data_IF_938486657857
#
_entry.id   IF_938486657857
#
_cell.length_a   1.000
_cell.length_b   1.000
_cell.length_c   1.000
_cell.angle_alpha   90.00
_cell.angle_beta   90.00
_cell.angle_gamma   90.00
#
_symmetry.space_group_name_H-M   'P 1'
#
loop_
_entity.id
_entity.type
_entity.pdbx_description
1 polymer ?
#
# COMPACT_ATOMS: atom_id res chain seq x y z
N UNK A 1 46.96 -41.56 -58.52
CA UNK A 1 46.59 -41.51 -57.12
C UNK A 1 46.35 -40.46 -56.56
N UNK A 2 45.25 -39.76 -56.47
CA UNK A 2 44.94 -38.53 -55.62
C UNK A 2 44.96 -38.26 -54.48
N UNK A 3 45.60 -36.83 -53.49
CA UNK A 3 45.29 -36.11 -52.42
C UNK A 3 45.93 -34.48 -52.26
N UNK A 4 45.52 -34.17 -51.67
CA UNK A 4 44.49 -33.53 -51.34
C UNK A 4 44.47 -31.99 -51.40
N UNK A 5 44.06 -31.21 -51.92
CA UNK A 5 43.70 -30.00 -51.90
C UNK A 5 42.98 -29.44 -50.73
N UNK A 6 43.34 -29.20 -49.29
CA UNK A 6 42.12 -28.47 -48.31
C UNK A 6 41.45 -27.71 -48.90
N UNK A 7 40.19 -26.98 -49.22
CA UNK A 7 40.14 -25.72 -49.48
C UNK A 7 39.28 -25.13 -47.73
N UNK A 8 39.97 -24.17 -47.36
CA UNK A 8 40.04 -23.27 -46.00
C UNK A 8 39.11 -22.57 -46.92
N UNK A 9 37.42 -22.48 -46.59
CA UNK A 9 36.66 -21.43 -46.71
C UNK A 9 36.34 -20.67 -45.40
N UNK A 10 36.80 -19.39 -45.62
CA UNK A 10 36.63 -18.77 -44.24
C UNK A 10 35.06 -17.74 -44.59
N UNK A 11 33.80 -18.21 -43.55
CA UNK A 11 32.37 -17.58 -43.82
C UNK A 11 33.25 -16.51 -42.54
N UNK A 12 33.61 -15.49 -42.83
CA UNK A 12 33.13 -14.31 -42.16
C UNK A 12 31.50 -13.63 -41.57
N UNK A 13 31.06 -14.16 -40.57
CA UNK A 13 29.42 -13.80 -40.43
C UNK A 13 29.97 -12.71 -39.59
N UNK A 14 29.76 -11.14 -40.44
CA UNK A 14 29.12 -9.76 -39.58
C UNK A 14 28.47 -9.59 -38.56
N UNK A 15 28.54 -10.58 -37.53
CA UNK A 15 27.55 -10.11 -36.30
C UNK A 15 28.25 -8.47 -35.66
N UNK A 16 27.88 -7.59 -36.02
CA UNK A 16 27.63 -6.09 -36.11
C UNK A 16 27.23 -6.24 -33.93
N UNK A 17 28.01 -5.69 -33.00
CA UNK A 17 26.90 -5.31 -31.88
C UNK A 17 25.56 -4.27 -32.03
N UNK A 18 24.86 -4.98 -32.16
CA UNK A 18 23.72 -4.70 -31.82
C UNK A 18 23.71 -3.78 -30.40
N UNK A 19 24.48 -2.84 -29.86
CA UNK A 19 24.05 -2.61 -28.74
C UNK A 19 23.06 -1.68 -28.55
N UNK A 20 21.99 -2.64 -27.39
CA UNK A 20 20.89 -2.65 -26.81
C UNK A 20 21.34 -1.48 -26.08
N UNK A 21 20.78 -0.36 -26.36
CA UNK A 21 20.97 1.10 -25.31
C UNK A 21 19.98 1.08 -24.61
N UNK A 22 20.23 0.50 -23.53
CA UNK A 22 18.95 0.73 -22.19
C UNK A 22 19.18 2.10 -21.80
N UNK A 23 18.50 2.70 -22.57
CA UNK A 23 17.29 4.23 -21.83
C UNK A 23 17.04 4.05 -20.81
N UNK A 24 17.46 4.52 -19.90
CA UNK A 24 17.61 4.95 -18.55
C UNK A 24 16.90 5.82 -18.99
N UNK A 25 15.37 5.63 -18.94
CA UNK A 25 14.67 6.92 -19.35
C UNK A 25 14.61 7.68 -18.47
N UNK A 26 15.20 9.07 -18.38
CA UNK A 26 15.13 9.48 -16.74
C UNK A 26 13.56 9.36 -16.55
N UNK A 27 13.34 8.50 -15.09
CA UNK A 27 12.01 8.55 -14.92
C UNK A 27 11.00 9.74 -14.13
N UNK A 28 10.21 10.08 -15.56
CA UNK A 28 9.63 11.58 -15.57
C UNK A 28 9.25 11.60 -14.15
N UNK A 29 9.15 12.39 -13.55
CA UNK A 29 8.94 13.06 -12.32
C UNK A 29 7.07 12.25 -11.84
N UNK A 30 6.94 11.42 -10.86
CA UNK A 30 5.60 10.53 -10.78
C UNK A 30 4.98 12.25 -10.75
N UNK A 31 3.62 11.66 -10.98
CA UNK A 31 2.69 12.57 -10.68
C UNK A 31 2.14 12.66 -9.02
N UNK A 32 2.23 13.60 -8.63
CA UNK A 32 1.73 13.54 -7.14
C UNK A 32 0.51 13.30 -6.72
N UNK A 33 0.56 12.26 -5.31
CA UNK A 33 -1.07 11.88 -4.88
C UNK A 33 -2.03 12.41 -5.14
N UNK A 34 -3.51 12.01 -4.99
CA UNK A 34 -4.47 12.41 -5.10
C UNK A 34 -5.03 13.05 -3.92
N UNK A 35 -5.52 14.56 -3.77
CA UNK A 35 -5.61 14.88 -1.97
C UNK A 35 -7.53 14.78 -2.33
N UNK A 36 -7.61 13.99 -1.43
CA UNK A 36 -9.33 13.61 -1.15
C UNK A 36 -9.46 14.49 0.24
N UNK A 37 -9.60 15.92 -0.32
CA UNK A 37 -10.08 17.17 0.82
C UNK A 37 -11.71 16.90 0.55
N UNK A 38 -12.14 16.96 2.34
CA UNK A 38 -13.41 17.47 2.58
C UNK A 38 -14.25 16.16 3.60
N UNK A 39 -15.62 16.07 2.91
CA UNK A 39 -15.95 14.29 3.24
C UNK A 39 -15.13 12.61 2.99
N UNK A 40 -14.14 13.05 3.48
CA UNK A 40 -13.00 12.07 3.34
C UNK A 40 -13.68 11.36 2.63
N UNK A 41 -14.58 10.46 4.02
CA UNK A 41 -15.87 9.32 3.89
C UNK A 41 -16.29 8.84 2.87
N UNK A 42 -16.99 10.18 1.88
CA UNK A 42 -17.72 10.28 0.97
C UNK A 42 -16.86 10.08 -0.09
N UNK A 43 -15.40 10.48 -0.14
CA UNK A 43 -14.42 10.28 -1.27
C UNK A 43 -13.84 9.10 -1.54
N UNK A 44 -13.72 8.48 -0.61
CA UNK A 44 -12.68 7.15 -0.33
C UNK A 44 -14.08 6.37 -1.14
N UNK A 45 -13.27 6.00 -2.78
CA UNK A 45 -13.92 5.07 -3.48
C UNK A 45 -13.82 3.71 -2.69
N UNK A 46 -13.98 2.75 -4.03
CA UNK A 46 -13.74 1.60 -3.81
C UNK A 46 -12.67 0.85 -4.62
N UNK A 47 -12.18 1.87 -5.40
CA UNK A 47 -10.96 1.97 -5.73
C UNK A 47 -9.98 2.25 -5.25
N UNK A 48 -9.75 3.24 -4.25
CA UNK A 48 -8.87 3.71 -3.35
C UNK A 48 -8.84 2.34 -2.26
N UNK A 49 -9.60 1.64 -2.00
CA UNK A 49 -9.60 0.88 -0.98
C UNK A 49 -9.10 -0.63 -1.47
N UNK A 50 -9.12 -0.77 -3.08
CA UNK A 50 -9.20 -1.71 -3.72
C UNK A 50 -7.38 -1.58 -4.02
N UNK A 51 -6.75 -0.21 -3.77
CA UNK A 51 -5.60 -0.12 -4.25
C UNK A 51 -4.72 -0.12 -3.02
N UNK A 52 -5.12 0.20 -1.91
CA UNK A 52 -4.68 -0.19 -0.25
C UNK A 52 -4.71 -1.65 -0.08
N UNK A 53 -6.00 -2.74 -0.65
CA UNK A 53 -5.83 -3.66 -0.68
C UNK A 53 -4.26 -4.38 -1.43
N UNK A 54 -4.50 -3.76 -2.59
CA UNK A 54 -3.59 -4.58 -3.90
C UNK A 54 -1.85 -4.23 -3.10
N UNK A 55 -1.58 -3.41 -2.36
CA UNK A 55 -0.30 -2.83 -2.02
C UNK A 55 0.14 -3.42 -0.51
N UNK A 56 -1.00 -3.94 0.52
CA UNK A 56 -0.72 -4.30 1.51
C UNK A 56 -0.85 -5.81 1.36
N UNK A 57 -0.96 -7.01 0.20
CA UNK A 57 -0.55 -7.65 -0.47
C UNK A 57 1.03 -8.29 0.30
N UNK A 58 0.66 -9.85 1.00
CA UNK A 58 1.84 -10.40 1.09
C UNK A 58 3.10 -10.44 0.19
N UNK A 59 2.61 -10.55 -0.65
CA UNK A 59 3.73 -10.68 -1.97
C UNK A 59 4.28 -9.50 -2.00
N UNK A 60 3.76 -8.11 -1.88
CA UNK A 60 4.30 -6.88 -2.07
C UNK A 60 4.93 -6.20 -0.97
N UNK A 61 4.79 -7.20 0.36
CA UNK A 61 5.35 -6.64 1.54
C UNK A 61 6.74 -6.98 1.79
N UNK A 62 6.88 -8.52 1.21
CA UNK A 62 8.43 -9.16 1.23
C UNK A 62 9.26 -9.24 -0.09
N UNK A 63 9.87 -7.91 0.28
CA UNK A 63 11.47 -7.70 -0.67
C UNK A 63 11.85 -8.79 -1.61
N UNK A 64 12.27 -10.32 -0.41
CA UNK A 64 13.56 -10.67 -0.33
C UNK A 64 12.50 -12.43 -0.57
N UNK A 65 11.77 -12.17 -1.47
CA UNK A 65 11.17 -13.92 -1.68
C UNK A 65 11.94 -14.23 -2.64
N UNK A 66 12.18 -15.47 -3.00
CA UNK A 66 12.47 -16.48 -3.62
C UNK A 66 10.87 -16.23 -4.96
N UNK A 67 11.28 -15.67 -5.82
CA UNK A 67 10.12 -15.79 -7.30
C UNK A 67 9.57 -16.82 -7.82
N UNK A 68 10.23 -17.87 -7.29
CA UNK A 68 9.29 -19.05 -7.15
C UNK A 68 8.69 -20.16 -6.45
N UNK A 69 8.81 -19.02 -5.17
CA UNK A 69 7.94 -19.28 -4.41
C UNK A 69 7.07 -17.77 -3.66
N UNK A 70 6.44 -17.03 -4.42
CA UNK A 70 5.71 -15.83 -3.93
C UNK A 70 4.73 -15.91 -2.44
N UNK A 71 4.39 -15.80 -1.98
CA UNK A 71 3.66 -15.42 -0.79
C UNK A 71 2.13 -15.22 -1.06
N UNK A 72 1.21 -16.33 -0.75
CA UNK A 72 -0.22 -16.00 -1.25
C UNK A 72 -1.13 -15.07 -0.40
N UNK A 73 -1.80 -14.23 -0.18
CA UNK A 73 -2.63 -14.34 0.46
C UNK A 73 -4.23 -14.76 0.18
N UNK A 74 -4.95 -15.15 1.20
CA UNK A 74 -6.06 -15.80 1.01
C UNK A 74 -7.09 -15.12 0.57
N UNK A 75 -7.12 -14.26 -0.39
CA UNK A 75 -8.29 -13.51 -0.90
C UNK A 75 -9.07 -13.65 -1.92
N UNK A 76 -10.33 -13.65 -2.23
CA UNK A 76 -10.92 -13.69 -3.33
C UNK A 76 -11.11 -12.59 -3.86
N UNK A 77 -10.70 -12.69 -5.58
CA UNK A 77 -10.35 -12.01 -6.44
C UNK A 77 -10.38 -12.15 -8.54
N UNK A 78 -10.77 -11.09 -8.63
CA UNK A 78 -10.79 -10.74 -10.03
C UNK A 78 -9.87 -10.29 -10.53
N UNK A 79 -9.37 -10.96 -11.76
CA UNK A 79 -7.97 -10.39 -12.54
C UNK A 79 -8.14 -10.58 -13.89
N UNK A 80 -8.39 -9.53 -14.51
CA UNK A 80 -9.51 -9.70 -16.06
C UNK A 80 -8.07 -10.11 -17.29
N UNK A 81 -8.35 -10.57 -17.91
CA UNK A 81 -7.66 -11.22 -19.23
C UNK A 81 -6.78 -10.49 -19.85
N UNK A 82 -6.90 -8.89 -19.62
CA UNK A 82 -5.92 -8.05 -20.29
C UNK A 82 -4.90 -7.56 -19.31
N UNK A 83 -5.39 -7.52 -18.31
CA UNK A 83 -4.33 -7.32 -16.82
C UNK A 83 -3.59 -8.40 -17.04
N UNK A 84 -3.52 -9.89 -17.24
CA UNK A 84 -2.83 -10.84 -17.63
C UNK A 84 -1.68 -10.82 -18.57
N UNK A 85 -2.04 -10.46 -19.80
CA UNK A 85 -1.93 -10.07 -21.38
C UNK A 85 -0.89 -8.82 -20.81
N UNK A 86 -0.72 -7.65 -19.91
CA UNK A 86 -0.28 -6.47 -19.85
C UNK A 86 0.73 -6.81 -19.02
N UNK A 87 0.26 -7.60 -18.15
CA UNK A 87 1.59 -8.05 -16.70
C UNK A 87 2.74 -8.72 -17.90
N UNK A 88 2.00 -9.93 -18.41
CA UNK A 88 2.91 -10.75 -19.69
C UNK A 88 4.12 -9.73 -20.30
N UNK A 89 3.24 -8.98 -21.23
CA UNK A 89 4.11 -8.35 -21.88
C UNK A 89 4.99 -7.38 -21.27
N UNK A 90 4.95 -6.90 -19.58
CA UNK A 90 5.88 -5.95 -19.20
C UNK A 90 7.72 -6.66 -18.92
N UNK A 91 6.81 -8.00 -18.62
CA UNK A 91 7.84 -8.64 -18.15
C UNK A 91 8.76 -9.80 -19.06
N UNK A 92 8.57 -9.94 -20.36
CA UNK A 92 8.71 -10.66 -21.29
C UNK A 92 10.42 -10.51 -21.82
N UNK A 93 11.13 -9.65 -21.24
CA UNK A 93 12.56 -9.92 -21.09
C UNK A 93 12.88 -10.37 -20.37
N UNK A 94 12.23 -10.44 -18.79
CA UNK A 94 12.83 -10.77 -17.45
C UNK A 94 13.03 -12.60 -17.80
N UNK A 95 14.20 -13.21 -16.85
CA UNK A 95 15.19 -14.43 -16.97
C UNK A 95 13.67 -15.53 -16.57
N UNK A 96 12.53 -14.48 -15.50
CA UNK A 96 11.79 -15.56 -14.94
C UNK A 96 10.49 -15.76 -15.66
N UNK A 97 10.17 -14.78 -16.48
CA UNK A 97 9.16 -14.95 -17.77
C UNK A 97 9.59 -15.40 -19.07
N UNK A 98 11.08 -15.63 -19.31
CA UNK A 98 11.42 -15.90 -20.69
C UNK A 98 10.69 -16.93 -21.28
N UNK A 99 9.94 -17.10 -22.29
CA UNK A 99 10.22 -18.29 -23.31
C UNK A 99 8.55 -18.57 -22.95
N UNK A 100 8.15 -20.06 -23.53
CA UNK A 100 6.52 -19.80 -23.84
C UNK A 100 6.22 -21.21 -22.46
N UNK A 101 7.51 -21.77 -22.14
CA UNK A 101 6.96 -22.56 -20.40
C UNK A 101 6.58 -22.03 -19.32
N UNK A 102 7.35 -20.24 -19.15
CA UNK A 102 7.58 -20.07 -18.42
C UNK A 102 5.81 -18.99 -18.75
N UNK A 103 5.52 -18.44 -19.43
CA UNK A 103 4.03 -17.79 -19.94
C UNK A 103 2.75 -19.00 -19.76
N UNK A 104 3.20 -19.80 -20.13
CA UNK A 104 1.98 -21.23 -19.93
C UNK A 104 2.06 -21.40 -18.50
N UNK A 105 3.39 -21.50 -17.62
CA UNK A 105 2.85 -21.62 -16.09
C UNK A 105 2.22 -20.37 -15.23
N UNK A 106 2.74 -19.57 -15.73
CA UNK A 106 2.00 -18.26 -15.41
C UNK A 106 0.24 -18.26 -16.14
N UNK A 107 -0.26 -18.21 -16.99
CA UNK A 107 -1.13 -18.34 -17.36
C UNK A 107 -2.01 -19.70 -16.63
N UNK A 108 -1.85 -20.66 -16.30
CA UNK A 108 -2.11 -21.82 -15.36
C UNK A 108 -2.56 -21.69 -13.59
N UNK A 109 -1.53 -20.39 -13.77
CA UNK A 109 -2.04 -20.25 -12.39
C UNK A 109 -3.38 -19.65 -11.87
N UNK A 110 -3.94 -20.04 -10.37
CA UNK A 110 -4.86 -19.73 -9.80
C UNK A 110 -5.41 -17.95 -9.76
N UNK A 111 -6.07 -17.50 -10.06
CA UNK A 111 -6.50 -15.52 -9.26
C UNK A 111 -5.47 -15.21 -8.14
N UNK A 112 -5.47 -15.59 -7.02
CA UNK A 112 -5.02 -15.15 -6.39
C UNK A 112 -2.95 -15.56 -6.45
N UNK A 113 -2.94 -16.50 -7.03
CA UNK A 113 -1.35 -16.74 -7.66
C UNK A 113 -1.06 -15.55 -8.74
N UNK A 114 -1.83 -15.36 -9.16
CA UNK A 114 -1.79 -14.19 -10.65
C UNK A 114 -1.47 -13.20 -9.70
N UNK A 115 -2.50 -12.68 -8.90
CA UNK A 115 -2.35 -11.32 -8.64
C UNK A 115 -1.45 -11.04 -7.65
N UNK A 116 -0.57 -12.15 -6.76
CA UNK A 116 0.42 -12.32 -6.37
C UNK A 116 1.65 -11.95 -6.77
N UNK A 117 1.91 -12.59 -8.11
CA UNK A 117 2.96 -12.68 -8.92
C UNK A 117 3.12 -11.04 -9.33
N UNK A 118 1.92 -10.54 -10.20
CA UNK A 118 1.93 -9.33 -10.48
C UNK A 118 1.78 -8.19 -9.64
N UNK A 119 1.64 -8.50 -8.34
CA UNK A 119 2.06 -7.60 -7.34
C UNK A 119 3.40 -7.70 -6.29
N UNK A 120 4.26 -8.63 -6.46
CA UNK A 120 5.43 -8.85 -6.17
C UNK A 120 6.34 -8.12 -7.29
N UNK A 121 6.00 -8.61 -8.39
CA UNK A 121 7.20 -7.87 -10.15
C UNK A 121 6.47 -6.69 -10.25
N UNK A 122 5.52 -5.75 -10.35
CA UNK A 122 5.05 -4.59 -10.13
C UNK A 122 5.23 -3.48 -9.02
N UNK A 123 5.12 -3.94 -7.90
CA UNK A 123 5.69 -3.38 -6.64
C UNK A 123 6.72 -2.28 -6.73
N UNK A 124 6.81 -1.12 -6.78
CA UNK A 124 7.32 -0.01 -6.41
C UNK A 124 7.81 0.64 -8.22
N UNK A 125 7.29 -0.02 -9.03
CA UNK A 125 7.36 0.35 -10.53
C UNK A 125 6.41 1.68 -10.38
N UNK A 126 6.01 2.50 -12.21
CA UNK A 126 6.02 3.52 -12.40
C UNK A 126 4.28 2.93 -12.67
N UNK A 127 4.03 1.20 -12.87
CA UNK A 127 2.76 0.96 -13.17
C UNK A 127 2.11 0.26 -12.03
N UNK A 128 2.47 0.31 -11.06
CA UNK A 128 2.25 -0.67 -10.14
C UNK A 128 0.75 -0.06 -9.63
N UNK A 129 0.13 1.44 -9.56
CA UNK A 129 -1.14 1.98 -9.32
C UNK A 129 -2.22 1.22 -10.57
N UNK A 130 -1.58 1.12 -11.81
CA UNK A 130 -2.00 1.05 -12.75
C UNK A 130 -3.00 -0.48 -12.56
N UNK A 131 -1.79 -1.32 -12.08
CA UNK A 131 -2.60 -2.74 -12.17
C UNK A 131 -3.06 -2.72 -10.55
N UNK A 132 -2.79 -2.20 -9.72
CA UNK A 132 -3.66 -2.05 -8.28
C UNK A 132 -5.22 -1.92 -8.87
N UNK A 133 -5.33 -0.84 -10.12
CA UNK A 133 -6.77 -0.24 -9.98
C UNK A 133 -7.50 -1.59 -11.20
N UNK A 134 -6.62 -2.07 -11.84
CA UNK A 134 -7.30 -3.14 -12.82
C UNK A 134 -7.12 -4.20 -12.44
N UNK A 135 -7.41 -4.80 -11.00
CA UNK A 135 -7.84 -5.78 -10.58
C UNK A 135 -8.93 -5.34 -9.54
N UNK A 136 -9.76 -6.80 -9.25
CA UNK A 136 -10.78 -6.72 -8.15
C UNK A 136 -10.73 -7.69 -7.00
N UNK A 137 -10.29 -6.74 -5.99
CA UNK A 137 -9.96 -7.77 -4.69
C UNK A 137 -11.37 -7.81 -3.82
N UNK A 138 -11.96 -8.79 -3.44
CA UNK A 138 -13.16 -8.34 -2.85
C UNK A 138 -13.17 -9.10 -1.33
N UNK A 139 -11.94 -9.56 -0.59
CA UNK A 139 -11.79 -9.67 0.63
C UNK A 139 -10.09 -8.99 0.55
N UNK A 140 -10.06 -8.70 2.18
CA UNK A 140 -9.02 -7.95 2.85
C UNK A 140 -7.90 -8.96 2.64
N UNK A 141 -7.03 -8.66 1.85
CA UNK A 141 -5.32 -9.53 2.94
C UNK A 141 -5.33 -9.54 4.74
N UNK A 142 -4.58 -10.72 4.35
CA UNK A 142 -4.19 -11.41 6.02
C UNK A 142 -3.97 -10.21 6.73
N UNK A 143 -3.10 -8.78 6.88
CA UNK A 143 -2.58 -7.91 7.62
C UNK A 143 -3.81 -6.85 7.82
N UNK A 144 -4.84 -6.64 6.97
CA UNK A 144 -5.92 -5.63 6.79
C UNK A 144 -7.18 -6.83 7.78
N UNK A 145 -7.01 -7.63 7.47
CA UNK A 145 -8.15 -8.52 8.52
C UNK A 145 -7.08 -8.56 9.93
N UNK A 146 -6.37 -8.31 9.96
CA UNK A 146 -5.89 -8.59 11.47
C UNK A 146 -5.82 -6.74 11.90
N UNK A 147 -5.67 -6.02 11.32
CA UNK A 147 -5.93 -4.12 11.58
C UNK A 147 -7.52 -4.35 11.36
N UNK A 148 -8.73 -5.04 10.95
CA UNK A 148 -10.07 -4.54 11.06
C UNK A 148 -10.28 -5.41 12.50
N UNK A 149 -9.71 -6.57 12.77
CA UNK A 149 -10.19 -7.48 13.96
C UNK A 149 -9.63 -7.08 15.31
N UNK A 150 -8.23 -7.01 15.39
CA UNK A 150 -7.32 -6.66 16.15
C UNK A 150 -6.85 -5.42 16.73
N UNK A 151 -6.41 -4.91 15.59
CA UNK A 151 -6.07 -3.00 15.99
C UNK A 151 -6.85 -2.25 16.19
N UNK A 152 -7.95 -1.96 15.16
CA UNK A 152 -8.67 -1.20 15.41
C UNK A 152 -9.54 -1.65 16.38
N UNK A 153 -9.78 -2.08 16.90
CA UNK A 153 -10.82 -1.83 18.08
C UNK A 153 -10.48 -1.31 19.48
N UNK A 154 -8.69 -1.57 19.51
CA UNK A 154 -8.01 -0.58 20.15
C UNK A 154 -8.08 0.62 19.81
N UNK A 155 -7.98 0.91 18.75
CA UNK A 155 -7.79 1.89 18.74
C UNK A 155 -9.01 3.21 18.88
N UNK A 156 -10.19 2.60 17.92
CA UNK A 156 -11.82 3.13 18.82
C UNK A 156 -12.46 2.93 19.62
N UNK A 157 -11.64 2.32 21.07
CA UNK A 157 -11.97 2.70 22.26
C UNK A 157 -11.24 3.25 22.80
N UNK A 158 -9.65 3.32 22.70
CA UNK A 158 -8.24 4.03 23.50
C UNK A 158 -8.44 5.52 22.62
N UNK A 159 -8.42 5.81 21.07
CA UNK A 159 -8.46 6.80 20.71
C UNK A 159 -9.54 7.66 20.10
N UNK A 160 -10.45 6.90 19.08
CA UNK A 160 -11.39 7.59 18.60
C UNK A 160 -12.47 7.74 19.89
N UNK A 161 -12.24 8.40 20.44
CA UNK A 161 -13.39 8.79 21.87
C UNK A 161 -13.54 10.37 21.53
N UNK A 162 -15.17 11.12 21.45
CA UNK A 162 -15.58 12.09 20.92
C UNK A 162 -15.10 13.30 21.92
N UNK A 163 -13.86 12.76 23.07
CA UNK A 163 -12.80 13.69 23.47
C UNK A 163 -12.13 14.17 22.77
N UNK A 164 -11.29 12.83 22.21
CA UNK A 164 -10.30 12.92 21.36
C UNK A 164 -9.87 13.01 19.72
N UNK A 165 -9.87 11.71 19.30
CA UNK A 165 -9.54 11.94 17.82
C UNK A 165 -10.94 11.56 17.21
N UNK A 166 -12.34 10.95 17.59
CA UNK A 166 -13.29 10.66 17.60
C UNK A 166 -14.42 12.03 17.32
N UNK A 167 -14.20 13.12 17.40
CA UNK A 167 -14.89 14.37 17.22
C UNK A 167 -14.39 14.80 15.95
N UNK A 168 -15.78 15.15 15.25
CA UNK A 168 -15.47 15.94 13.72
C UNK A 168 -14.67 17.17 13.68
N UNK A 169 -15.16 17.84 14.82
CA UNK A 169 -13.81 19.04 15.37
C UNK A 169 -12.72 18.90 15.44
N UNK A 170 -12.06 19.11 14.67
CA UNK A 170 -10.65 18.39 14.84
C UNK A 170 -9.72 19.51 15.30
N UNK A 171 -9.75 21.30 15.69
CA UNK A 171 -9.15 21.61 15.80
C UNK A 171 -8.65 21.68 16.84
N UNK A 172 -8.79 20.96 18.15
CA UNK A 172 -8.05 20.63 18.76
C UNK A 172 -6.79 19.49 18.93
N UNK A 173 -7.16 18.36 18.12
CA UNK A 173 -6.63 17.09 17.85
C UNK A 173 -5.51 17.32 16.52
N UNK A 174 -6.41 18.01 15.99
CA UNK A 174 -5.73 18.10 14.04
C UNK A 174 -6.24 16.60 13.60
N UNK A 175 -5.90 15.29 14.03
CA UNK A 175 -6.39 14.13 13.37
C UNK A 175 -7.70 13.97 13.59
N UNK A 176 -8.46 12.98 12.89
CA UNK A 176 -9.77 12.63 13.05
C UNK A 176 -9.43 11.33 12.80
N UNK A 177 -10.46 10.51 13.43
CA UNK A 177 -10.88 8.81 13.74
C UNK A 177 -12.24 8.61 13.06
N UNK A 178 -12.53 7.97 12.13
CA UNK A 178 -13.60 7.83 11.88
C UNK A 178 -14.55 6.45 12.96
N UNK A 179 -15.32 6.79 13.12
CA UNK A 179 -16.39 5.36 13.63
C UNK A 179 -18.06 5.59 13.04
N UNK A 180 -17.66 5.56 11.71
CA UNK A 180 -19.68 5.84 11.11
C UNK A 180 -20.05 4.50 10.75
N UNK A 181 -21.14 4.00 11.27
CA UNK A 181 -21.71 3.11 11.49
C UNK A 181 -22.18 2.33 9.96
N UNK A 182 -22.69 3.30 9.74
CA UNK A 182 -23.46 3.79 8.21
C UNK A 182 -22.00 3.58 7.03
N UNK A 183 -21.00 3.75 7.17
CA UNK A 183 -19.65 3.46 6.43
C UNK A 183 -18.93 3.05 6.84
N UNK A 184 -19.06 1.97 7.15
CA UNK A 184 -17.75 1.27 8.13
C UNK A 184 -16.89 0.69 7.26
N UNK A 185 -16.95 0.21 6.19
CA UNK A 185 -15.61 0.11 5.51
C UNK A 185 -14.52 1.35 4.90
N UNK A 186 -15.69 2.18 5.07
CA UNK A 186 -14.61 3.40 4.83
C UNK A 186 -14.10 4.00 5.84
N UNK A 187 -14.70 4.07 6.82
CA UNK A 187 -14.07 4.48 7.94
C UNK A 187 -13.15 3.84 8.66
N UNK A 188 -13.14 2.76 8.18
CA UNK A 188 -11.81 1.40 8.48
C UNK A 188 -11.00 1.52 7.86
N UNK A 189 -11.12 1.84 6.70
CA UNK A 189 -9.69 1.77 5.55
C UNK A 189 -8.92 3.87 5.64
N UNK A 190 -10.15 4.77 5.94
CA UNK A 190 -9.74 5.87 5.95
C UNK A 190 -9.18 6.12 7.33
N UNK A 191 -9.38 5.42 8.54
CA UNK A 191 -8.23 4.94 9.72
C UNK A 191 -7.12 4.81 9.37
N UNK A 192 -7.24 3.32 8.99
CA UNK A 192 -5.87 2.84 8.20
C UNK A 192 -4.99 3.67 7.53
N UNK A 193 -5.62 4.69 6.78
CA UNK A 193 -4.82 5.54 5.82
C UNK A 193 -4.13 6.33 6.59
N UNK A 194 -4.95 7.39 7.39
CA UNK A 194 -4.69 8.20 8.25
C UNK A 194 -3.80 7.89 9.53
N UNK A 195 -3.39 6.58 9.75
CA UNK A 195 -2.14 6.10 10.67
C UNK A 195 -0.91 6.18 9.83
N UNK A 196 -0.86 6.18 9.06
CA UNK A 196 0.18 6.39 7.99
C UNK A 196 0.64 8.06 8.06
N UNK A 197 -0.69 8.53 7.34
CA UNK A 197 -0.55 9.64 7.12
C UNK A 197 0.23 10.86 7.89
N UNK A 198 -0.46 10.51 9.60
CA UNK A 198 -0.04 11.42 10.42
C UNK A 198 1.59 11.51 11.14
N UNK A 199 1.70 12.60 10.86
CA UNK A 199 2.92 13.12 11.69
C UNK A 199 3.33 13.98 12.22
N UNK A 200 3.65 13.98 13.61
CA UNK A 200 3.99 15.19 14.76
C UNK A 200 5.80 15.23 14.51
N UNK A 201 5.89 16.69 14.63
CA UNK A 201 7.56 16.78 14.65
C UNK A 201 8.79 15.87 13.94
N UNK A 202 8.53 15.71 13.07
CA UNK A 202 9.13 14.33 11.89
C UNK A 202 8.99 13.11 12.29
N UNK A 203 8.31 12.57 13.03
CA UNK A 203 7.72 11.18 13.32
C UNK A 203 6.17 10.72 13.06
N UNK A 204 6.45 9.50 12.39
CA UNK A 204 5.37 8.84 11.95
C UNK A 204 4.67 8.55 13.03
N UNK A 205 2.94 8.51 12.91
CA UNK A 205 2.28 7.58 13.68
C UNK A 205 2.47 5.91 13.85
N UNK A 206 2.67 5.45 12.55
CA UNK A 206 3.40 4.16 11.98
C UNK A 206 4.31 4.59 11.18
N UNK A 207 5.44 4.38 11.62
CA UNK A 207 6.22 4.36 11.65
C UNK A 207 6.78 2.58 10.97
N UNK A 208 6.81 2.47 9.75
CA UNK A 208 6.92 0.99 9.14
C UNK A 208 8.51 0.48 8.69
N UNK A 209 9.01 1.44 8.56
CA UNK A 209 11.25 1.00 8.46
C UNK A 209 10.81 0.60 10.21
N UNK A 210 10.70 1.65 11.21
CA UNK A 210 11.12 1.30 12.56
C UNK A 210 10.37 1.61 13.37
N UNK A 211 9.28 0.10 13.55
CA UNK A 211 8.27 0.02 14.47
C UNK A 211 8.64 0.50 15.96
N UNK A 212 9.43 0.53 16.36
CA UNK A 212 9.88 0.24 17.64
C UNK A 212 9.60 2.60 17.78
N UNK A 213 9.99 3.50 16.78
CA UNK A 213 10.08 4.31 16.81
C UNK A 213 8.42 5.11 16.19
N UNK A 214 7.84 4.18 16.40
CA UNK A 214 6.26 4.68 15.80
C UNK A 214 5.32 5.43 16.80
N UNK A 215 4.74 6.44 16.94
CA UNK A 215 4.45 7.39 17.94
C UNK A 215 2.88 6.44 18.56
N UNK A 216 2.56 5.96 17.67
CA UNK A 216 1.05 4.98 17.94
C UNK A 216 1.78 4.18 19.13
N UNK A 217 2.74 3.76 18.95
CA UNK A 217 3.42 2.92 20.80
C UNK A 217 3.69 3.95 21.91
N UNK A 218 4.51 5.09 21.47
CA UNK A 218 4.28 5.60 22.58
C UNK A 218 3.57 6.62 23.18
N UNK A 219 2.37 6.66 22.32
CA UNK A 219 1.41 7.54 23.11
C UNK A 219 0.03 6.06 23.47
N UNK A 220 1.02 5.05 23.69
CA UNK A 220 -0.04 4.13 24.23
C UNK A 220 -0.07 4.02 25.97
N UNK A 221 1.74 4.65 26.70
CA UNK A 221 2.26 4.46 27.51
C UNK A 221 2.06 5.67 28.01
N UNK A 222 1.99 5.34 29.65
CA UNK A 222 1.96 6.99 30.12
C UNK A 222 3.48 7.80 30.11
N UNK A 223 3.74 8.88 30.04
CA UNK A 223 4.69 10.17 29.90
C UNK A 223 6.54 9.15 29.93
N UNK A 224 6.24 9.15 31.85
CA UNK A 224 7.40 8.56 32.43
C UNK A 224 8.34 7.50 31.51
N UNK A 225 7.39 6.71 31.11
CA UNK A 225 7.81 5.95 30.48
C UNK A 225 8.33 5.70 28.68
N UNK A 226 7.94 6.55 28.49
CA UNK A 226 8.06 7.03 26.86
C UNK A 226 9.07 8.51 26.87
N UNK A 227 10.15 8.45 25.82
CA UNK A 227 10.85 9.50 25.31
C UNK A 227 9.58 10.41 24.23
N UNK A 228 8.49 10.28 23.90
CA UNK A 228 7.70 10.40 23.25
C UNK A 228 6.19 10.64 23.88
N UNK A 229 5.92 11.18 24.84
CA UNK A 229 4.81 11.47 24.96
C UNK A 229 3.47 11.66 24.61
N UNK A 230 2.20 11.00 24.18
CA UNK A 230 1.40 11.91 24.08
C UNK A 230 1.09 13.14 25.06
N UNK A 231 0.47 14.13 23.45
CA UNK A 231 -0.01 15.46 24.02
C UNK A 231 -1.12 15.87 25.21
N UNK A 232 -0.55 16.59 26.22
CA UNK A 232 -0.87 16.37 27.42
C UNK A 232 -3.13 17.02 26.98
N UNK A 233 -3.71 16.24 27.05
CA UNK A 233 -5.27 16.39 26.77
C UNK A 233 -6.04 16.19 28.08
N UNK A 234 -7.04 16.86 28.85
CA UNK A 234 -8.12 16.89 29.23
C UNK A 234 -8.94 14.92 28.84
N UNK A 235 -8.93 14.05 30.02
CA UNK A 235 -9.39 12.78 29.71
C UNK A 235 -8.63 12.02 29.04
N UNK A 236 -7.34 12.12 28.89
CA UNK A 236 -6.08 11.05 28.23
C UNK A 236 -5.88 10.37 28.94
N UNK A 237 -5.66 8.82 28.92
CA UNK A 237 -5.83 7.83 29.41
C UNK A 237 -4.41 6.62 28.73
N UNK A 238 -3.20 6.43 29.44
CA UNK A 238 -2.40 5.47 28.88
C UNK A 238 -3.38 4.16 28.84
N UNK A 239 -3.02 3.47 27.47
CA UNK A 239 -3.64 2.14 27.21
C UNK A 239 -3.08 1.02 27.86
N UNK A 240 -1.34 0.91 27.71
CA UNK A 240 -0.34 0.11 28.56
C UNK A 240 0.04 0.84 29.65
N UNK A 241 0.72 0.10 30.49
CA UNK A 241 1.32 0.90 31.49
C UNK A 241 2.76 0.32 31.55
N UNK A 242 2.66 -0.66 30.16
CA UNK A 242 4.40 -0.89 29.95
C UNK A 242 4.45 -1.45 28.08
N UNK A 243 5.59 -1.03 27.85
CA UNK A 243 5.87 -1.91 26.25
C UNK A 243 6.15 -2.97 26.33
N UNK A 244 6.05 -3.99 27.55
CA UNK A 244 5.76 -5.85 27.07
C UNK A 244 4.05 -6.00 27.51
N UNK A 245 3.45 -5.07 27.25
CA UNK A 245 1.80 -5.49 27.26
C UNK A 245 1.13 -6.06 25.73
N UNK A 246 0.77 -7.25 25.95
CA UNK A 246 0.42 -8.09 24.82
C UNK A 246 -0.18 -7.61 24.29
N UNK A 247 -0.63 -6.12 24.15
CA UNK A 247 -1.66 -5.16 22.93
C UNK A 247 -0.62 -4.24 22.57
N UNK A 248 0.61 -4.01 23.12
CA UNK A 248 1.65 -3.58 22.87
C UNK A 248 2.00 -3.98 22.06
N UNK A 249 3.00 -5.24 22.49
CA UNK A 249 3.27 -6.20 21.20
C UNK A 249 2.53 -6.34 20.07
N UNK A 250 1.28 -6.71 20.49
CA UNK A 250 0.52 -7.07 19.39
C UNK A 250 0.85 -5.68 17.98
N UNK A 251 0.34 -4.40 18.48
CA UNK A 251 0.44 -3.41 17.67
C UNK A 251 1.49 -3.04 17.18
N UNK A 252 2.95 -3.46 17.69
CA UNK A 252 4.72 -3.36 17.28
C UNK A 252 4.71 -4.52 16.20
N UNK A 253 4.32 -5.79 16.70
CA UNK A 253 4.06 -6.95 15.58
C UNK A 253 3.60 -6.85 14.20
N UNK A 254 1.92 -6.16 14.07
CA UNK A 254 1.50 -5.44 13.10
C UNK A 254 2.26 -4.54 12.50
N UNK A 255 2.49 -3.14 13.17
CA UNK A 255 3.22 -2.32 12.42
C UNK A 255 4.86 -3.25 11.72
N UNK A 256 5.31 -3.90 12.12
CA UNK A 256 6.40 -4.58 11.78
C UNK A 256 5.84 -5.40 10.03
N UNK A 257 4.83 -5.74 10.20
CA UNK A 257 4.28 -6.44 9.06
C UNK A 257 3.63 -5.56 7.83
N UNK A 258 3.79 -4.21 7.94
CA UNK A 258 3.01 -3.51 6.72
C UNK A 258 4.40 -3.22 5.90
N UNK A 259 3.71 -3.16 4.69
CA UNK A 259 5.10 -2.70 3.25
C UNK A 259 5.26 -1.50 4.14
N UNK A 260 6.66 -1.40 3.53
CA UNK A 260 7.51 -0.45 3.72
C UNK A 260 6.83 0.15 2.27
N UNK A 261 6.36 1.74 2.49
CA UNK A 261 5.82 2.30 1.35
C UNK A 261 6.71 3.61 0.86
N UNK A 262 7.08 4.30 -0.38
CA UNK A 262 7.73 5.18 -1.07
C UNK A 262 7.21 6.59 -0.45
N UNK A 263 7.44 7.36 0.52
CA UNK A 263 7.28 8.47 1.58
C UNK A 263 6.28 9.18 0.86
N UNK A 264 6.39 9.89 -0.78
CA UNK A 264 5.77 10.72 -1.46
C UNK A 264 4.90 10.15 -2.33
N UNK A 265 4.62 9.06 -2.93
CA UNK A 265 3.80 8.29 -3.23
C UNK A 265 2.59 7.39 -2.41
N UNK A 266 2.86 6.95 -1.08
CA UNK A 266 2.15 6.05 -0.61
C UNK A 266 1.17 5.13 -1.13
N UNK A 267 0.14 5.75 -1.22
CA UNK A 267 -1.10 4.66 -1.73
C UNK A 267 -1.74 5.36 -3.58
N UNK A 268 -0.92 6.62 -3.58
CA UNK A 268 -1.34 6.96 -4.54
C UNK A 268 -2.26 8.40 -4.50
N UNK A 269 -2.71 8.62 -3.22
CA UNK A 269 -3.82 9.32 -2.88
C UNK A 269 -3.52 9.55 -1.29
N UNK A 270 -4.12 11.05 -0.77
CA UNK A 270 -3.84 11.43 0.68
C UNK A 270 -5.44 11.69 0.77
N UNK A 271 -5.36 11.53 2.50
CA UNK A 271 -6.88 12.01 3.28
C UNK A 271 -6.13 13.37 3.57
N UNK A 272 -6.97 14.32 3.27
CA UNK A 272 -7.37 16.02 3.53
C UNK A 272 -8.41 16.07 4.62
N UNK A 273 -8.12 15.96 5.81
CA UNK A 273 -9.18 16.07 6.75
C UNK A 273 -9.73 18.05 6.55
N UNK A 274 -11.07 17.89 6.03
CA UNK A 274 -11.66 19.55 6.42
C UNK A 274 -10.89 19.95 7.77
N UNK A 275 -10.62 21.28 7.81
CA UNK A 275 -9.91 21.69 8.58
C UNK A 275 -11.35 22.85 8.77
N UNK A 276 -11.40 22.78 9.95
CA UNK A 276 -12.53 23.84 10.62
C UNK A 276 -12.14 25.70 10.18
N UNK A 277 -12.80 25.62 9.20
CA UNK A 277 -12.26 27.55 8.66
C UNK A 277 -12.06 27.36 7.01
N UNK A 278 -11.73 26.23 6.48
CA UNK A 278 -11.86 26.32 4.98
C UNK A 278 -13.47 26.05 4.92
N UNK A 279 -13.91 27.51 4.28
CA UNK A 279 -14.90 27.88 3.39
C UNK A 279 -14.89 27.17 1.97
N UNK A 280 -15.15 26.12 1.37
CA UNK A 280 -15.35 25.30 0.36
C UNK A 280 -16.16 26.84 -0.59
N UNK A 281 -15.42 27.00 -1.85
CA UNK A 281 -16.37 28.20 -2.58
C UNK A 281 -17.43 26.98 -3.39
N UNK A 282 -18.75 27.33 -2.80
CA UNK A 282 -19.67 26.71 -3.54
C UNK A 282 -19.44 26.05 -4.74
N UNK A 283 -19.20 24.70 -4.84
CA UNK A 283 -18.97 23.64 -6.02
C UNK A 283 -20.56 23.77 -6.45
N UNK A 284 -20.61 24.07 -7.58
CA UNK A 284 -22.36 24.41 -8.55
C UNK A 284 -22.43 22.64 -8.76
N UNK A 285 -23.43 22.60 -8.00
CA UNK A 285 -23.97 21.10 -7.82
C UNK A 285 -24.81 21.24 -9.60
N UNK A 286 -24.72 20.74 -10.62
CA UNK A 286 -26.08 20.68 -11.32
C UNK A 286 -27.30 20.51 -11.45
N UNK A 287 -28.38 21.42 -11.52
CA UNK A 287 -29.60 22.00 -10.81
C UNK A 287 -30.11 19.64 -11.29
N UNK A 288 -30.95 19.45 -10.24
CA UNK A 288 -31.81 18.35 -10.27
C UNK A 288 -32.18 18.39 -11.68
N UNK A 289 -32.34 17.95 -13.05
CA UNK A 289 -33.55 17.41 -13.61
C UNK A 289 -34.59 17.14 -13.49
N UNK A 290 -35.81 17.57 -14.27
CA UNK A 290 -37.10 17.33 -13.48
C UNK A 290 -37.79 15.67 -13.28
#
# INVERSE_FOLDING_TARGET
>A
MPSTAVLLIILSAVFGPLALELRHSRAEPMPPPDDLAGDVLARLTAEHINRVRFMELRAAREPNVNPNNIPIDRVTVVVPAEVTQRFLASVLGDREFRGDAARRRFLAMTPPQKLSTIAYWMRDTEDEFAYADAVRIERDPTILVEYKRRIQPILMNGCATSACHGNPDTSRTRMRLYNDPRRQDRSLYANFITLRQWEVDHRLLVNRDKPDESLLLTYTLPPDQTRYAHPATDGFKPLYLRDDAPGYRLIRRWISQLRSLHPERGYGFRLVPRTAGATQPADDLPPDEP
#
